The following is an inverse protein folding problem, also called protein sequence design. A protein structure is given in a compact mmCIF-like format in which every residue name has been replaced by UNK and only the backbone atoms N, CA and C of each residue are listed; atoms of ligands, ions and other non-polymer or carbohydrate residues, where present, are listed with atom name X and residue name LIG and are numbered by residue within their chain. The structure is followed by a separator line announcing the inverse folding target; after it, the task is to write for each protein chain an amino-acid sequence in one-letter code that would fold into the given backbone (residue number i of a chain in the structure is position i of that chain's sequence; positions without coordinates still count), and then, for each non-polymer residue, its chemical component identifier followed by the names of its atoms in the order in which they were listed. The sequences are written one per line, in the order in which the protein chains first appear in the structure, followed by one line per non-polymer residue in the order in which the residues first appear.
data_IF_976810290569
#
_entry.id   IF_976810290569
#
_cell.length_a   1.000
_cell.length_b   1.000
_cell.length_c   1.000
_cell.angle_alpha   90.00
_cell.angle_beta   90.00
_cell.angle_gamma   90.00
#
_symmetry.space_group_name_H-M   'P 1'
#
loop_
_entity.id
_entity.type
_entity.pdbx_description
1 polymer ?
#
# COMPACT_ATOMS: atom_id res chain seq x y z
N UNK A 1 28.06 -10.29 -52.96
CA UNK A 1 28.06 -9.39 -51.61
C UNK A 1 28.80 -10.38 -50.16
N UNK A 2 29.42 -9.13 -49.66
CA UNK A 2 30.33 -9.94 -48.63
C UNK A 2 28.88 -9.66 -47.16
N UNK A 3 29.57 -10.61 -46.74
CA UNK A 3 28.29 -10.83 -45.12
C UNK A 3 28.75 -10.00 -44.43
N UNK A 4 27.54 -9.18 -44.13
CA UNK A 4 27.18 -8.31 -42.87
C UNK A 4 27.31 -8.67 -41.83
N UNK A 5 28.48 -9.16 -41.36
CA UNK A 5 28.81 -9.12 -39.67
C UNK A 5 28.83 -8.48 -38.90
N UNK A 6 27.75 -8.23 -38.12
CA UNK A 6 27.62 -7.23 -37.24
C UNK A 6 29.14 -7.17 -36.01
N UNK A 7 29.17 -6.04 -35.51
CA UNK A 7 30.78 -5.98 -34.09
C UNK A 7 29.86 -6.92 -33.29
N UNK A 8 30.78 -7.39 -32.06
CA UNK A 8 30.63 -8.10 -31.02
C UNK A 8 29.27 -6.92 -30.31
N UNK A 9 29.49 -5.78 -30.32
CA UNK A 9 28.69 -4.93 -29.75
C UNK A 9 27.46 -5.08 -30.41
N UNK A 10 27.57 -4.54 -31.99
CA UNK A 10 26.14 -5.04 -32.58
C UNK A 10 25.48 -6.24 -32.50
N UNK A 11 26.34 -7.05 -32.23
CA UNK A 11 25.21 -8.61 -31.95
C UNK A 11 24.95 -8.72 -30.34
N UNK A 12 25.28 -7.79 -29.60
CA UNK A 12 24.96 -7.67 -28.30
C UNK A 12 23.82 -6.66 -28.16
N UNK A 13 23.73 -5.71 -29.10
CA UNK A 13 22.45 -4.87 -28.90
C UNK A 13 21.31 -5.61 -29.61
N UNK A 14 21.69 -6.23 -30.46
CA UNK A 14 20.31 -7.21 -31.15
C UNK A 14 19.58 -8.03 -30.63
N UNK A 15 20.85 -8.50 -29.07
CA UNK A 15 20.13 -9.89 -28.56
C UNK A 15 18.88 -9.10 -27.41
N UNK A 16 19.12 -7.55 -27.12
CA UNK A 16 17.91 -6.54 -26.41
C UNK A 16 16.64 -6.21 -27.10
N UNK A 17 16.75 -6.66 -28.30
CA UNK A 17 15.64 -6.29 -29.42
C UNK A 17 14.38 -7.23 -29.14
N UNK A 18 14.36 -8.51 -29.05
CA UNK A 18 13.64 -9.12 -28.43
C UNK A 18 12.66 -8.99 -27.18
N UNK A 19 13.95 -8.59 -25.62
CA UNK A 19 13.61 -8.38 -24.93
C UNK A 19 12.60 -7.00 -24.93
N UNK A 20 13.20 -5.90 -25.24
CA UNK A 20 12.07 -4.93 -25.92
C UNK A 20 10.99 -4.97 -26.23
N UNK A 21 10.95 -5.93 -27.47
CA UNK A 21 9.54 -5.92 -28.24
C UNK A 21 8.80 -6.62 -27.07
N UNK A 22 9.74 -7.57 -26.35
CA UNK A 22 8.34 -8.83 -25.30
C UNK A 22 7.89 -7.65 -24.00
N UNK A 23 8.62 -6.78 -23.87
CA UNK A 23 8.25 -5.24 -22.97
C UNK A 23 7.31 -4.76 -23.43
N UNK A 24 7.25 -4.64 -24.98
CA UNK A 24 6.29 -4.00 -25.53
C UNK A 24 4.96 -4.44 -25.62
N UNK A 25 4.87 -5.60 -25.61
CA UNK A 25 3.91 -6.50 -26.23
C UNK A 25 2.94 -7.93 -24.90
N UNK A 26 4.11 -7.58 -23.82
CA UNK A 26 3.40 -8.09 -22.74
C UNK A 26 2.07 -7.82 -22.00
N UNK A 27 2.82 -6.46 -21.60
CA UNK A 27 1.72 -5.80 -21.16
C UNK A 27 0.04 -5.52 -22.05
N UNK A 28 0.13 -5.97 -23.34
CA UNK A 28 -1.31 -5.70 -24.31
C UNK A 28 -1.94 -7.33 -23.85
N UNK A 29 -0.87 -8.40 -23.95
CA UNK A 29 -1.72 -10.01 -23.84
C UNK A 29 -1.58 -10.44 -22.73
N UNK A 30 -0.71 -10.18 -21.58
CA UNK A 30 -1.20 -10.98 -20.40
C UNK A 30 -2.20 -10.24 -19.54
N UNK A 31 -3.18 -10.95 -18.89
CA UNK A 31 -3.56 -10.49 -17.86
C UNK A 31 -3.27 -10.29 -16.60
N UNK A 32 -3.07 -8.52 -15.77
CA UNK A 32 -2.40 -8.87 -15.08
C UNK A 32 -3.11 -9.23 -13.58
N UNK A 33 -3.80 -9.65 -14.05
CA UNK A 33 -5.42 -10.21 -12.48
C UNK A 33 -5.11 -11.89 -12.69
N UNK A 34 -4.61 -12.49 -13.82
CA UNK A 34 -4.88 -13.62 -13.89
C UNK A 34 -3.46 -14.03 -12.85
N UNK A 35 -3.66 -15.08 -11.65
CA UNK A 35 -2.72 -15.74 -10.97
C UNK A 35 -1.65 -16.52 -11.85
N UNK A 36 -1.99 -17.45 -12.82
CA UNK A 36 -1.25 -18.37 -13.56
C UNK A 36 -0.51 -17.56 -14.48
N UNK A 37 -0.88 -16.52 -14.83
CA UNK A 37 -0.34 -16.10 -15.87
C UNK A 37 0.95 -14.96 -14.91
N UNK A 38 1.00 -14.32 -14.28
CA UNK A 38 1.75 -14.02 -13.11
C UNK A 38 2.69 -14.94 -12.47
N UNK A 39 2.02 -16.51 -12.17
CA UNK A 39 3.03 -17.49 -12.11
C UNK A 39 4.23 -17.57 -13.07
N UNK A 40 3.27 -17.85 -14.02
CA UNK A 40 4.68 -18.20 -15.20
C UNK A 40 5.46 -17.28 -15.79
N UNK A 41 5.23 -15.59 -15.40
CA UNK A 41 6.09 -14.45 -15.57
C UNK A 41 7.36 -14.78 -14.52
N UNK A 42 6.61 -14.52 -13.58
CA UNK A 42 7.75 -14.57 -12.11
C UNK A 42 8.18 -15.86 -12.01
N UNK A 43 7.88 -16.98 -12.94
CA UNK A 43 8.89 -18.37 -12.69
C UNK A 43 9.85 -17.76 -13.88
N UNK A 44 9.53 -17.38 -14.73
CA UNK A 44 11.10 -17.00 -15.41
C UNK A 44 11.64 -16.36 -15.54
N UNK A 45 11.15 -15.04 -14.43
CA UNK A 45 12.19 -14.23 -14.05
C UNK A 45 13.08 -14.85 -12.38
N UNK A 46 12.27 -15.74 -11.61
CA UNK A 46 13.40 -16.79 -10.68
C UNK A 46 14.19 -17.59 -11.73
N UNK A 47 14.01 -18.14 -12.75
CA UNK A 47 14.92 -19.09 -13.50
C UNK A 47 16.03 -17.96 -14.17
N UNK A 48 15.65 -17.13 -14.78
CA UNK A 48 16.56 -16.00 -15.31
C UNK A 48 17.77 -15.73 -13.81
N UNK A 49 16.83 -15.26 -12.96
CA UNK A 49 17.72 -14.84 -11.47
C UNK A 49 18.45 -15.69 -11.20
N UNK A 50 18.26 -16.68 -10.85
CA UNK A 50 19.30 -18.04 -10.24
C UNK A 50 20.15 -18.67 -11.39
N UNK A 51 19.94 -18.64 -12.97
CA UNK A 51 20.79 -18.70 -13.70
C UNK A 51 21.77 -17.54 -13.83
N UNK A 52 21.34 -16.54 -13.75
CA UNK A 52 22.22 -15.09 -13.56
C UNK A 52 22.99 -15.51 -12.19
N UNK A 53 22.85 -15.49 -10.81
CA UNK A 53 23.74 -15.93 -9.88
C UNK A 53 24.64 -17.43 -9.71
N UNK A 54 24.22 -18.12 -10.52
CA UNK A 54 24.94 -18.95 -10.62
C UNK A 54 25.99 -18.66 -11.54
N UNK A 55 25.81 -18.10 -12.96
CA UNK A 55 27.47 -17.63 -13.60
C UNK A 55 28.09 -16.21 -13.03
N UNK A 56 27.66 -15.80 -12.18
CA UNK A 56 27.50 -14.84 -11.39
C UNK A 56 28.94 -15.53 -10.37
N UNK A 57 28.75 -16.14 -9.69
CA UNK A 57 29.59 -17.13 -8.66
C UNK A 57 30.48 -17.79 -9.11
N UNK A 58 29.97 -18.81 -10.72
CA UNK A 58 31.02 -19.63 -11.25
C UNK A 58 31.92 -18.80 -12.03
N UNK A 59 31.61 -18.07 -12.82
CA UNK A 59 32.43 -17.47 -14.17
C UNK A 59 33.02 -16.18 -13.89
N UNK A 60 32.50 -15.35 -13.17
CA UNK A 60 32.89 -14.08 -13.10
C UNK A 60 33.84 -13.37 -11.92
N UNK A 61 33.74 -14.16 -10.57
CA UNK A 61 34.57 -13.93 -9.60
C UNK A 61 35.80 -13.83 -9.98
N UNK A 62 36.68 -12.66 -9.04
CA UNK A 62 38.39 -13.28 -9.50
C UNK A 62 38.88 -14.15 -9.08
N UNK A 63 40.09 -14.45 -9.47
CA UNK A 63 40.74 -15.48 -8.81
C UNK A 63 41.20 -15.49 -7.30
N UNK A 64 40.52 -16.15 -6.76
CA UNK A 64 40.83 -16.51 -5.28
C UNK A 64 42.05 -16.21 -4.88
N UNK A 65 42.52 -15.23 -4.00
CA UNK A 65 43.39 -14.54 -3.34
C UNK A 65 43.12 -13.05 -2.46
N UNK A 66 44.14 -12.73 -1.29
CA UNK A 66 43.99 -11.40 -0.90
C UNK A 66 44.34 -10.31 -1.94
N UNK A 67 43.78 -10.67 -3.08
CA UNK A 67 43.88 -9.35 -4.09
C UNK A 67 42.62 -8.29 -3.97
N UNK A 68 43.27 -6.80 -4.14
CA UNK A 68 41.73 -5.59 -4.17
C UNK A 68 40.57 -6.10 -5.42
N UNK A 69 41.19 -7.07 -6.55
CA UNK A 69 39.92 -7.73 -7.46
C UNK A 69 39.17 -8.69 -6.48
N UNK A 70 39.53 -9.28 -6.32
CA UNK A 70 38.87 -10.85 -5.32
C UNK A 70 37.89 -10.26 -4.51
N UNK A 71 38.77 -9.15 -3.22
CA UNK A 71 37.63 -8.73 -2.45
C UNK A 71 36.52 -8.19 -2.97
N UNK A 72 36.42 -7.02 -4.09
CA UNK A 72 35.66 -6.03 -4.41
C UNK A 72 34.72 -6.93 -4.85
N UNK A 73 34.96 -8.06 -5.83
CA UNK A 73 34.20 -8.79 -6.69
C UNK A 73 33.62 -9.77 -6.09
N UNK A 74 33.72 -10.16 -4.66
CA UNK A 74 33.43 -11.07 -3.60
C UNK A 74 32.28 -10.40 -2.96
N UNK A 75 32.75 -9.37 -2.56
CA UNK A 75 31.67 -8.27 -2.06
C UNK A 75 30.79 -7.62 -2.40
N UNK A 76 30.91 -7.28 -4.15
CA UNK A 76 30.07 -7.44 -4.64
C UNK A 76 28.86 -7.90 -4.88
N UNK A 77 29.38 -9.44 -5.28
CA UNK A 77 28.70 -10.60 -5.38
C UNK A 77 27.83 -11.37 -4.09
N UNK A 78 28.26 -10.59 -2.99
CA UNK A 78 27.52 -10.61 -1.48
C UNK A 78 26.12 -10.66 -1.76
N UNK A 79 26.32 -8.55 -2.08
CA UNK A 79 25.38 -7.81 -2.14
C UNK A 79 24.31 -7.99 -3.22
N UNK A 80 24.63 -8.80 -4.33
CA UNK A 80 23.99 -9.08 -5.15
C UNK A 80 23.48 -10.22 -4.96
N UNK A 81 23.56 -10.91 -4.24
CA UNK A 81 23.15 -12.38 -3.45
C UNK A 81 22.38 -11.99 -2.79
N UNK A 82 22.24 -11.24 -2.01
CA UNK A 82 21.23 -10.98 -0.83
C UNK A 82 20.13 -10.03 -1.58
N UNK A 83 20.48 -9.15 -2.39
CA UNK A 83 19.52 -8.28 -3.57
C UNK A 83 18.78 -9.77 -3.65
N UNK A 84 19.15 -10.61 -4.74
CA UNK A 84 19.02 -11.46 -5.32
C UNK A 84 18.09 -11.96 -4.28
N UNK A 85 18.09 -12.83 -3.27
CA UNK A 85 17.05 -13.43 -2.34
C UNK A 85 15.69 -12.23 -1.81
N UNK A 86 16.14 -10.83 -1.73
CA UNK A 86 15.16 -10.25 -1.33
C UNK A 86 13.93 -10.04 -2.74
N UNK A 87 14.66 -10.03 -3.50
CA UNK A 87 13.87 -10.15 -5.03
C UNK A 87 12.97 -11.67 -5.19
N UNK A 88 13.14 -12.77 -4.71
CA UNK A 88 12.79 -14.11 -4.73
C UNK A 88 11.63 -13.54 -3.89
N UNK A 89 11.38 -13.17 -2.93
CA UNK A 89 10.45 -12.94 -1.99
C UNK A 89 9.67 -12.00 -2.14
N UNK A 90 9.84 -10.80 -3.30
CA UNK A 90 8.86 -9.84 -3.71
C UNK A 90 8.35 -10.57 -4.97
N UNK A 91 9.36 -11.43 -5.45
CA UNK A 91 8.29 -12.11 -6.69
C UNK A 91 7.17 -13.26 -6.59
N UNK A 92 7.73 -14.14 -5.18
CA UNK A 92 6.51 -15.12 -4.66
C UNK A 92 5.70 -14.44 -4.31
N UNK A 93 5.58 -12.64 -3.42
CA UNK A 93 4.67 -12.27 -3.32
C UNK A 93 3.64 -12.12 -4.49
N UNK A 94 4.00 -11.31 -5.50
CA UNK A 94 3.57 -11.09 -6.60
C UNK A 94 3.00 -11.58 -7.61
N UNK A 95 3.19 -12.97 -7.06
CA UNK A 95 2.77 -14.59 -8.11
C UNK A 95 1.08 -14.45 -8.18
N UNK A 96 0.39 -14.15 -6.80
CA UNK A 96 -0.74 -14.10 -6.74
C UNK A 96 -1.20 -12.65 -6.09
N UNK A 97 -2.64 -12.53 -6.92
CA UNK A 97 -3.17 -11.08 -6.53
C UNK A 97 -4.89 -11.24 -6.28
N UNK A 98 -5.50 -10.66 -5.38
CA UNK A 98 -6.77 -11.09 -5.04
C UNK A 98 -7.42 -9.68 -5.21
N UNK A 99 -8.47 -9.39 -5.87
CA UNK A 99 -8.98 -8.03 -6.16
C UNK A 99 -10.33 -8.45 -4.92
N UNK A 100 -10.90 -7.80 -4.32
CA UNK A 100 -11.69 -7.83 -3.16
C UNK A 100 -13.30 -7.05 -3.48
N UNK A 101 -12.86 -6.14 -5.14
CA UNK A 101 -14.08 -5.09 -5.26
C UNK A 101 -15.28 -5.74 -5.42
N UNK A 102 -15.43 -6.92 -6.01
CA UNK A 102 -16.80 -7.81 -6.85
C UNK A 102 -17.30 -8.06 -5.06
N UNK A 103 -16.22 -8.61 -3.67
CA UNK A 103 -16.70 -9.63 -2.49
C UNK A 103 -17.30 -8.65 -1.84
N UNK A 104 -16.83 -7.20 -1.98
CA UNK A 104 -17.91 -6.29 -1.13
C UNK A 104 -18.73 -5.41 -1.71
N UNK A 105 -18.69 -5.50 -2.97
CA UNK A 105 -20.38 -5.31 -3.73
C UNK A 105 -21.64 -6.38 -3.64
N UNK A 106 -20.96 -8.19 -3.84
CA UNK A 106 -21.83 -8.70 -3.12
C UNK A 106 -22.09 -9.01 -2.27
N UNK A 107 -21.32 -8.66 -1.16
CA UNK A 107 -21.86 -8.88 0.17
C UNK A 107 -22.19 -6.99 0.99
N UNK A 108 -22.77 -6.68 0.23
CA UNK A 108 -23.09 -5.34 0.81
C UNK A 108 -24.06 -5.20 1.71
N UNK A 109 -24.44 -5.05 2.76
CA UNK A 109 -25.42 -5.35 3.58
C UNK A 109 -25.59 -6.31 4.53
N UNK A 110 -24.38 -7.42 4.49
CA UNK A 110 -24.78 -8.62 4.72
C UNK A 110 -25.10 -8.87 6.49
N UNK A 111 -25.32 -8.04 7.20
CA UNK A 111 -25.63 -7.88 8.36
C UNK A 111 -27.18 -7.75 8.50
N UNK A 112 -27.68 -7.78 7.43
CA UNK A 112 -29.39 -8.38 7.53
C UNK A 112 -30.09 -6.67 7.78
N UNK A 113 -31.58 -6.60 7.11
CA UNK A 113 -32.10 -5.33 7.58
C UNK A 113 -32.77 -5.39 8.55
N UNK A 114 -32.35 -3.37 8.92
CA UNK A 114 -32.52 -3.22 10.55
C UNK A 114 -31.36 -3.32 11.51
N UNK A 115 -30.56 -4.44 10.70
CA UNK A 115 -29.20 -3.96 11.91
C UNK A 115 -27.95 -2.77 11.22
N UNK A 116 -28.02 -1.51 11.34
CA UNK A 116 -27.38 -0.68 11.16
C UNK A 116 -26.22 -0.94 12.42
N UNK A 117 -24.74 -1.54 11.43
CA UNK A 117 -23.96 -1.56 12.48
C UNK A 117 -22.91 -0.66 13.18
N UNK A 118 -22.58 -0.41 14.12
CA UNK A 118 -22.57 1.03 14.92
C UNK A 118 -21.04 0.75 14.58
N UNK A 119 -20.45 2.25 14.27
CA UNK A 119 -18.90 2.13 13.83
C UNK A 119 -18.70 3.67 14.67
N UNK A 120 -17.58 3.56 15.13
CA UNK A 120 -16.70 4.42 15.73
C UNK A 120 -15.73 4.75 14.57
N UNK A 121 -15.99 5.80 13.82
CA UNK A 121 -14.99 6.86 12.92
C UNK A 121 -13.65 7.46 13.69
N UNK A 122 -12.77 7.08 14.08
CA UNK A 122 -11.56 7.85 14.66
C UNK A 122 -10.83 9.04 13.56
N UNK A 123 -10.61 10.25 14.15
CA UNK A 123 -9.48 10.66 13.22
C UNK A 123 -8.59 11.26 14.19
N UNK A 124 -7.73 10.81 13.96
CA UNK A 124 -6.09 11.28 14.84
C UNK A 124 -5.66 12.62 14.49
N UNK A 125 -5.33 13.72 15.19
CA UNK A 125 -4.69 14.74 14.92
C UNK A 125 -3.89 15.19 16.09
N UNK A 126 -2.67 15.59 15.62
CA UNK A 126 -1.80 16.57 16.52
C UNK A 126 -1.56 18.03 16.35
N UNK A 127 -1.18 18.32 15.05
CA UNK A 127 -0.86 19.73 14.80
C UNK A 127 -1.82 20.25 13.74
N UNK A 128 -2.47 19.51 13.20
CA UNK A 128 -2.84 20.06 11.52
C UNK A 128 -4.03 20.91 12.00
N UNK A 129 -3.97 21.83 10.59
CA UNK A 129 -4.78 23.13 10.59
C UNK A 129 -5.91 22.47 10.76
N UNK A 130 -7.26 24.14 10.66
CA UNK A 130 -8.62 23.69 11.04
C UNK A 130 -8.89 23.71 9.46
N UNK A 131 -7.83 24.40 8.26
CA UNK A 131 -8.76 24.23 6.64
C UNK A 131 -8.36 22.39 6.27
N UNK A 132 -7.37 21.97 7.06
CA UNK A 132 -7.19 20.17 6.92
C UNK A 132 -8.52 19.57 7.54
N UNK A 133 -8.08 19.56 9.04
CA UNK A 133 -9.01 18.70 9.91
C UNK A 133 -10.63 19.03 9.37
N UNK A 134 -11.11 20.27 8.72
CA UNK A 134 -12.91 20.98 8.51
C UNK A 134 -12.80 19.98 7.30
N UNK A 135 -12.00 19.73 6.25
CA UNK A 135 -12.31 18.61 5.40
C UNK A 135 -12.46 17.62 5.66
N UNK A 136 -11.46 17.12 6.58
CA UNK A 136 -12.15 15.60 7.09
C UNK A 136 -12.64 15.48 7.57
N UNK A 137 -13.31 15.76 8.92
CA UNK A 137 -14.65 16.31 9.59
C UNK A 137 -16.07 16.02 8.54
N UNK A 138 -15.71 17.18 7.44
CA UNK A 138 -16.78 17.62 6.88
C UNK A 138 -17.01 15.72 5.94
N UNK A 139 -15.82 15.85 5.21
CA UNK A 139 -16.04 14.26 4.56
C UNK A 139 -16.55 12.95 5.13
N UNK A 140 -16.11 12.80 6.73
CA UNK A 140 -16.85 12.04 7.88
C UNK A 140 -17.79 12.03 7.40
N UNK A 141 -18.60 13.14 7.80
CA UNK A 141 -20.22 13.45 8.17
C UNK A 141 -20.72 13.25 7.15
N UNK A 142 -20.19 13.06 5.68
CA UNK A 142 -20.89 12.81 4.26
C UNK A 142 -20.52 11.31 3.84
N UNK A 143 -20.35 10.21 4.94
CA UNK A 143 -19.91 8.84 4.61
C UNK A 143 -21.55 8.37 4.65
N UNK A 144 -22.03 7.58 3.87
CA UNK A 144 -23.08 6.56 3.69
C UNK A 144 -23.33 5.45 4.42
N UNK A 145 -23.63 5.97 6.02
CA UNK A 145 -23.57 5.15 6.67
C UNK A 145 -24.35 5.87 8.25
N UNK A 146 -25.74 5.11 8.31
CA UNK A 146 -26.25 6.47 9.32
C UNK A 146 -25.79 6.03 10.58
N UNK A 147 -25.48 4.54 11.33
CA UNK A 147 -24.75 4.35 12.67
C UNK A 147 -23.44 4.67 12.71
N UNK A 148 -22.71 5.96 12.34
CA UNK A 148 -21.63 6.12 12.68
C UNK A 148 -21.52 7.15 13.38
N UNK A 149 -20.69 7.27 14.47
CA UNK A 149 -19.88 8.28 15.95
C UNK A 149 -18.05 8.65 14.77
N UNK A 150 -18.28 10.10 14.71
CA UNK A 150 -17.08 10.50 14.07
C UNK A 150 -16.45 11.40 15.77
N UNK A 151 -15.11 10.71 15.80
CA UNK A 151 -14.72 11.06 16.99
C UNK A 151 -12.94 11.58 16.77
N UNK A 152 -12.95 12.95 16.95
CA UNK A 152 -11.74 13.67 16.87
C UNK A 152 -10.63 13.69 18.26
N UNK A 153 -9.60 12.93 17.49
CA UNK A 153 -8.40 12.75 18.52
C UNK A 153 -7.28 13.36 18.65
N UNK A 154 -8.00 14.46 19.50
CA UNK A 154 -6.51 15.52 19.71
C UNK A 154 -5.51 15.49 20.75
N UNK A 155 -4.34 15.25 20.41
CA UNK A 155 -2.91 14.94 21.12
C UNK A 155 -2.55 16.58 21.53
N UNK A 156 -2.80 17.37 20.28
CA UNK A 156 -2.20 18.83 21.02
C UNK A 156 -3.25 19.57 21.60
N UNK A 157 -4.11 18.76 22.37
CA UNK A 157 -5.09 19.79 23.46
C UNK A 157 -5.72 21.30 23.28
N UNK A 158 -6.15 21.55 21.58
CA UNK A 158 -6.74 22.74 21.13
C UNK A 158 -7.47 23.24 22.06
N UNK A 159 -7.88 24.25 21.89
CA UNK A 159 -9.46 24.67 22.76
C UNK A 159 -10.51 24.65 21.79
N UNK A 160 -9.84 25.60 20.50
CA UNK A 160 -10.13 25.94 18.90
C UNK A 160 -10.97 24.61 18.22
N UNK A 161 -10.20 23.75 18.41
CA UNK A 161 -10.35 22.15 17.65
C UNK A 161 -12.24 21.60 18.66
N UNK A 162 -11.96 21.92 20.19
CA UNK A 162 -12.95 20.98 20.38
C UNK A 162 -14.30 22.16 20.51
N UNK A 163 -14.12 23.37 20.36
CA UNK A 163 -15.36 24.23 20.06
C UNK A 163 -15.94 23.80 18.90
N UNK A 164 -14.51 24.04 17.60
CA UNK A 164 -15.42 23.72 16.24
C UNK A 164 -16.09 22.14 16.14
N UNK A 165 -15.73 21.14 17.06
CA UNK A 165 -15.95 19.65 16.92
C UNK A 165 -17.69 19.74 17.65
N UNK A 166 -17.88 20.47 18.59
CA UNK A 166 -19.27 20.78 19.23
C UNK A 166 -19.64 21.77 18.26
N UNK A 167 -19.45 22.28 17.54
CA UNK A 167 -20.43 23.48 16.17
C UNK A 167 -20.46 22.46 15.35
N UNK A 168 -19.78 21.21 14.86
CA UNK A 168 -20.25 20.30 13.72
C UNK A 168 -20.61 19.06 14.35
N UNK A 169 -20.87 18.99 15.71
CA UNK A 169 -21.72 18.05 15.85
C UNK A 169 -21.11 16.80 16.26
N UNK A 170 -19.67 16.42 16.31
CA UNK A 170 -19.15 15.67 16.09
C UNK A 170 -18.21 15.35 17.93
N UNK A 171 -18.10 13.75 18.27
CA UNK A 171 -17.49 14.15 19.66
C UNK A 171 -15.71 14.36 19.88
N UNK A 172 -15.22 15.11 20.19
CA UNK A 172 -14.23 15.48 20.76
C UNK A 172 -13.36 14.81 21.84
N UNK A 173 -12.24 14.21 21.79
CA UNK A 173 -11.60 13.38 22.72
C UNK A 173 -10.36 14.11 22.43
N UNK A 174 -9.26 14.59 24.09
CA UNK A 174 -8.33 14.47 24.53
C UNK A 174 -7.99 13.60 25.56
N UNK A 175 -6.61 13.68 25.80
CA UNK A 175 -6.12 12.39 27.13
C UNK A 175 -5.07 13.94 27.42
N UNK A 176 -4.55 13.43 29.04
CA UNK A 176 -3.83 14.47 29.68
C UNK A 176 -2.09 14.62 29.17
N UNK A 177 -1.99 13.18 28.50
CA UNK A 177 -0.53 12.97 28.46
C UNK A 177 -0.24 12.77 26.47
N UNK A 178 1.03 12.78 25.95
CA UNK A 178 1.29 12.09 24.74
C UNK A 178 1.93 11.07 25.07
N UNK A 179 1.56 10.17 25.59
CA UNK A 179 2.52 8.74 25.80
C UNK A 179 1.66 7.95 24.45
N UNK A 180 3.30 7.29 23.81
CA UNK A 180 3.10 6.63 22.40
C UNK A 180 1.85 6.92 22.05
N UNK A 181 2.75 8.58 21.43
CA UNK A 181 1.92 9.22 20.27
C UNK A 181 0.60 8.99 19.75
N UNK A 182 0.46 8.76 18.15
CA UNK A 182 -0.66 8.10 17.73
C UNK A 182 -1.23 6.63 18.07
N UNK A 183 -0.30 6.03 18.10
CA UNK A 183 -1.15 4.48 18.70
C UNK A 183 -1.63 4.89 20.58
N UNK A 184 -1.16 5.29 21.21
CA UNK A 184 -1.48 5.86 22.61
C UNK A 184 -3.39 6.32 22.55
N UNK A 185 -2.69 7.48 21.18
CA UNK A 185 -4.21 8.82 21.74
C UNK A 185 -5.49 7.58 20.93
N UNK A 186 -4.95 6.41 20.06
CA UNK A 186 -6.06 5.83 19.53
C UNK A 186 -6.48 4.61 20.51
N UNK A 187 -5.38 4.23 21.70
CA UNK A 187 -5.83 3.57 22.81
C UNK A 187 -6.38 3.87 23.93
N UNK A 188 -6.14 5.38 23.63
CA UNK A 188 -7.43 5.93 25.03
C UNK A 188 -8.41 6.37 24.46
N UNK A 189 -8.82 6.70 23.16
CA UNK A 189 -10.03 5.89 22.40
C UNK A 189 -10.86 4.96 22.74
N UNK A 190 -10.22 4.05 22.63
CA UNK A 190 -10.57 2.42 22.56
C UNK A 190 -10.80 1.85 24.09
N UNK A 191 -9.96 2.57 24.52
CA UNK A 191 -10.36 2.64 26.15
C UNK A 191 -11.90 2.66 26.95
N UNK A 192 -11.66 4.61 26.00
CA UNK A 192 -13.09 4.99 26.56
C UNK A 192 -14.26 4.60 26.22
N UNK A 193 -13.67 3.78 24.81
CA UNK A 193 -15.36 3.06 23.94
C UNK A 193 -15.77 2.14 24.87
N UNK A 194 -14.69 1.36 25.29
CA UNK A 194 -15.31 -0.35 26.25
C UNK A 194 -15.22 0.10 27.03
N UNK A 195 -15.92 0.92 27.80
CA UNK A 195 -16.42 1.35 29.19
C UNK A 195 -18.06 1.76 28.91
N UNK A 196 -18.14 2.22 27.66
CA UNK A 196 -19.49 2.40 27.37
C UNK A 196 -20.70 2.07 27.96
N UNK A 197 -22.10 2.33 27.87
CA UNK A 197 -22.70 0.79 28.03
C UNK A 197 -23.62 0.48 26.23
N UNK A 198 -23.17 1.33 25.73
CA UNK A 198 -23.28 0.92 23.82
C UNK A 198 -21.68 0.72 23.14
N UNK A 199 -21.50 -0.04 23.17
CA UNK A 199 -19.72 -0.41 22.44
C UNK A 199 -20.17 -0.08 20.86
N UNK A 200 -18.98 0.09 20.43
CA UNK A 200 -19.28 -0.23 18.77
C UNK A 200 -18.93 -1.64 18.11
N UNK A 201 -19.23 -2.09 17.23
CA UNK A 201 -19.26 -3.07 16.34
C UNK A 201 -18.02 -3.03 15.73
N UNK A 202 -17.59 -1.89 15.16
CA UNK A 202 -16.26 -1.78 14.39
C UNK A 202 -15.76 -0.27 14.60
N UNK A 203 -14.45 -0.01 14.48
CA UNK A 203 -13.50 1.00 14.44
C UNK A 203 -12.76 1.20 13.27
N UNK A 204 -12.99 2.14 12.64
CA UNK A 204 -12.29 2.73 11.80
C UNK A 204 -11.36 3.85 11.46
N UNK A 205 -10.49 3.99 11.31
CA UNK A 205 -9.62 5.33 11.61
C UNK A 205 -9.04 5.75 10.23
N UNK A 206 -9.18 7.11 10.73
CA UNK A 206 -8.46 7.74 9.52
C UNK A 206 -7.64 8.87 10.24
N UNK A 207 -6.05 9.38 9.31
CA UNK A 207 -5.59 10.59 9.10
C UNK A 207 -6.11 11.76 9.46
N UNK A 208 -5.70 12.35 9.90
CA UNK A 208 -6.74 14.32 10.10
C UNK A 208 -6.55 14.81 8.33
N UNK A 209 -5.60 14.01 7.33
CA UNK A 209 -5.36 15.04 6.15
C UNK A 209 -6.15 13.94 4.87
N UNK A 210 -6.62 13.12 5.41
CA UNK A 210 -7.31 11.55 4.31
C UNK A 210 -9.17 11.78 4.39
N UNK A 211 -9.10 12.26 3.67
CA UNK A 211 -11.15 12.57 3.13
C UNK A 211 -11.29 11.30 2.67
N UNK A 212 -12.40 10.94 3.33
CA UNK A 212 -12.57 8.99 3.07
C UNK A 212 -13.43 9.50 2.02
N UNK A 213 -13.50 8.01 0.57
CA UNK A 213 -14.75 8.21 -0.27
C UNK A 213 -15.91 7.84 0.59
N UNK A 214 -17.06 8.88 0.10
CA UNK A 214 -18.32 8.40 0.54
C UNK A 214 -19.03 6.88 0.64
N UNK A 215 -18.33 6.02 0.09
CA UNK A 215 -18.34 4.66 -0.02
C UNK A 215 -17.69 3.53 0.84
N UNK A 216 -17.17 4.82 1.49
CA UNK A 216 -15.93 3.79 2.84
C UNK A 216 -16.36 2.96 3.70
N UNK A 217 -17.09 3.33 4.34
CA UNK A 217 -17.19 2.41 5.50
C UNK A 217 -18.51 1.40 4.87
N UNK A 218 -18.75 1.73 4.39
CA UNK A 218 -20.56 0.30 3.62
C UNK A 218 -19.62 -0.61 2.69
N UNK A 219 -18.41 -0.11 2.18
CA UNK A 219 -17.72 -1.14 1.48
C UNK A 219 -16.87 -1.89 2.37
N UNK A 220 -15.86 -1.24 3.01
CA UNK A 220 -15.07 -2.08 4.24
C UNK A 220 -15.81 -3.02 4.92
N UNK A 221 -17.02 -2.55 5.50
CA UNK A 221 -17.71 -3.54 6.50
C UNK A 221 -18.17 -4.87 5.45
N UNK A 222 -18.58 -4.47 4.34
CA UNK A 222 -18.87 -6.03 3.19
C UNK A 222 -17.93 -6.96 3.45
N UNK A 223 -16.77 -6.91 4.04
CA UNK A 223 -15.58 -7.85 3.74
C UNK A 223 -16.17 -8.50 5.02
N UNK A 224 -16.21 -7.97 6.00
CA UNK A 224 -16.44 -8.89 7.61
C UNK A 224 -17.44 -9.15 7.42
N UNK A 225 -18.24 -9.58 6.56
CA UNK A 225 -18.81 -10.66 6.28
C UNK A 225 -18.71 -12.61 6.76
N UNK A 226 -17.20 -12.25 6.04
CA UNK A 226 -16.50 -13.27 6.49
C UNK A 226 -15.95 -13.40 7.93
N UNK A 227 -16.01 -14.23 9.17
CA UNK A 227 -15.69 -13.94 10.49
C UNK A 227 -14.55 -13.85 10.88
N UNK A 228 -14.00 -14.62 9.84
CA UNK A 228 -12.13 -14.56 10.04
C UNK A 228 -11.58 -13.34 9.72
N UNK A 229 -12.34 -12.29 8.90
CA UNK A 229 -11.81 -11.12 8.56
C UNK A 229 -11.68 -10.48 9.96
N UNK A 230 -10.37 -9.87 10.52
CA UNK A 230 -10.19 -9.11 11.79
C UNK A 230 -9.81 -8.00 11.22
N UNK A 231 -9.28 -7.60 10.28
CA UNK A 231 -8.68 -6.47 9.63
C UNK A 231 -9.14 -5.75 8.04
N UNK A 232 -9.69 -4.62 7.87
CA UNK A 232 -9.73 -4.36 6.42
C UNK A 232 -8.99 -2.96 6.17
N UNK A 233 -7.78 -2.90 5.49
CA UNK A 233 -7.37 -1.98 5.02
C UNK A 233 -7.52 -1.44 3.95
N UNK A 234 -7.46 -0.37 3.72
CA UNK A 234 -7.62 0.27 2.56
C UNK A 234 -6.56 0.85 2.16
N UNK A 235 -6.36 0.99 0.24
CA UNK A 235 -5.28 2.26 -0.31
C UNK A 235 -5.47 3.36 -0.01
N UNK A 236 -3.97 3.90 0.28
CA UNK A 236 -3.60 5.58 0.75
C UNK A 236 -3.54 6.04 -1.02
N UNK A 237 -4.40 6.79 -1.10
CA UNK A 237 -4.07 7.83 -2.73
C UNK A 237 -4.17 9.46 -1.86
N UNK A 238 -2.74 10.20 -2.53
CA UNK A 238 -2.77 11.63 -2.38
C UNK A 238 -3.08 12.27 -3.64
N UNK A 239 -3.79 13.76 -3.35
CA UNK A 239 -4.15 14.40 -4.79
C UNK A 239 -2.79 15.11 -4.94
N UNK A 240 -2.12 15.41 -3.95
CA UNK A 240 -0.15 16.44 -4.25
C UNK A 240 0.87 15.33 -4.57
N UNK A 241 1.39 15.94 -5.65
CA UNK A 241 2.97 15.54 -6.51
C UNK A 241 3.55 15.13 -5.05
N UNK A 242 4.33 14.35 -4.94
CA UNK A 242 5.02 13.67 -3.88
C UNK A 242 6.28 14.98 -4.12
N UNK A 243 7.72 15.29 -3.48
CA UNK A 243 8.63 16.09 -3.64
C UNK A 243 9.77 15.50 -4.93
N UNK A 244 9.48 14.78 -4.79
CA UNK A 244 10.57 14.13 -6.36
C UNK A 244 9.67 13.97 -7.73
N UNK A 245 8.33 13.89 -7.41
CA UNK A 245 7.49 13.88 -8.41
C UNK A 245 7.37 15.35 -9.43
N UNK A 246 7.24 16.44 -8.21
CA UNK A 246 7.05 17.63 -8.64
C UNK A 246 8.06 18.38 -9.24
N UNK A 247 9.62 18.16 -8.48
CA UNK A 247 11.07 18.15 -8.57
C UNK A 247 11.36 17.98 -10.14
N UNK A 248 10.85 17.07 -10.41
CA UNK A 248 11.17 16.23 -11.84
C UNK A 248 10.20 16.39 -13.03
N UNK A 249 8.98 17.31 -12.44
CA UNK A 249 8.08 17.61 -13.42
C UNK A 249 7.36 16.13 -14.04
N UNK A 250 6.82 15.21 -13.16
CA UNK A 250 6.49 14.01 -14.05
C UNK A 250 5.42 13.27 -13.03
N UNK A 251 4.64 14.36 -12.30
CA UNK A 251 3.26 14.32 -11.42
C UNK A 251 2.26 13.74 -12.50
N UNK A 252 2.10 14.30 -13.62
CA UNK A 252 0.91 13.76 -14.76
C UNK A 252 1.32 12.71 -15.61
N UNK A 253 2.80 11.87 -15.51
CA UNK A 253 3.10 10.97 -16.32
C UNK A 253 3.22 9.84 -15.05
N UNK A 254 4.09 9.79 -13.93
CA UNK A 254 4.19 8.85 -12.98
C UNK A 254 3.19 8.60 -12.07
N UNK A 255 2.70 7.59 -11.58
CA UNK A 255 1.55 7.60 -10.54
C UNK A 255 3.49 8.05 -9.23
N UNK A 256 2.27 8.10 -7.79
CA UNK A 256 3.44 8.82 -6.39
C UNK A 256 3.65 6.63 -6.35
N UNK A 257 5.06 6.73 -5.49
CA UNK A 257 5.57 5.91 -4.97
C UNK A 257 4.56 4.94 -4.37
N UNK A 258 3.69 4.90 -3.35
CA UNK A 258 2.98 4.28 -2.19
C UNK A 258 2.10 3.70 -3.41
N UNK A 259 1.44 4.18 -4.69
CA UNK A 259 0.69 3.23 -5.53
C UNK A 259 1.14 1.69 -6.12
N UNK A 260 2.61 1.91 -6.04
CA UNK A 260 3.08 0.55 -6.33
C UNK A 260 2.76 -0.21 -4.85
N UNK A 261 3.05 -0.22 -3.93
CA UNK A 261 2.33 -1.18 -2.78
C UNK A 261 0.93 -1.02 -2.38
N UNK A 262 0.43 0.00 -2.89
CA UNK A 262 -1.23 -0.74 -2.51
C UNK A 262 -1.83 -0.87 -3.80
N UNK A 263 -1.74 -0.48 -4.95
CA UNK A 263 -2.58 -1.16 -5.90
C UNK A 263 -1.14 -2.68 -6.31
N UNK A 264 -0.39 -2.81 -6.13
CA UNK A 264 0.11 -4.04 -6.60
C UNK A 264 0.54 -4.85 -5.35
N UNK A 265 1.72 -4.79 -4.52
CA UNK A 265 2.12 -5.68 -3.75
C UNK A 265 1.17 -5.82 -2.60
N UNK A 266 -0.05 -4.57 -2.06
CA UNK A 266 -0.80 -5.25 -0.69
C UNK A 266 -1.57 -6.35 -1.83
N UNK A 267 -2.71 -6.16 -2.79
CA UNK A 267 -3.34 -7.20 -3.03
C UNK A 267 -2.62 -8.83 -3.29
N UNK A 268 -1.67 -8.24 -3.87
CA UNK A 268 -0.43 -9.55 -3.60
C UNK A 268 -0.57 -10.52 -2.39
N UNK A 269 -0.18 -9.40 -1.70
CA UNK A 269 -0.08 -9.98 0.18
C UNK A 269 -1.72 -10.43 0.53
N UNK A 270 -2.56 -9.81 -0.24
CA UNK A 270 -3.93 -10.75 0.32
C UNK A 270 -4.26 -12.22 0.29
N UNK A 271 -3.77 -12.12 -0.93
CA UNK A 271 -3.85 -13.26 -1.81
C UNK A 271 -3.34 -14.42 -0.75
#
# INVERSE_FOLDING_TARGET
MLPFHLSETGSSLLHLLPVLGAALILPGIIDRTSTWERICLFAVAIVLAVRYIWWRGTETLAPVGLTPDFVASSALFGLEFITTLGTFSAFIIMMRYRDRSDEASLNYGWWGPGRDMRVALLIATYNEELEVLERTIIGAKALRHVNKEIIVLDDGRRDWLRDFCAEQEVTYLRRSDNRDAKAGNINNALKVLSERDEVPDFVAVLDADFVAHRGFISRTLALFHDPQVGLVQTPQHFFNADPIQHNLGISRTYPDEQRFFFDHLQPSRDA
#
